data_IF_398436997557
#
_entry.id   IF_398436997557
#
_cell.length_a   1.000
_cell.length_b   1.000
_cell.length_c   1.000
_cell.angle_alpha   90.00
_cell.angle_beta   90.00
_cell.angle_gamma   90.00
#
_symmetry.space_group_name_H-M   'P 1'
#
loop_
_entity.id
_entity.type
_entity.pdbx_description
1 polymer ?
#
# COMPACT_ATOMS: atom_id res chain seq x y z
N UNK A 1 20.99 9.20 9.35
CA UNK A 1 19.55 9.47 7.93
C UNK A 1 18.85 8.26 7.74
N UNK A 2 17.48 8.33 8.02
CA UNK A 2 16.76 7.14 7.93
C UNK A 2 15.21 7.52 8.13
N UNK A 3 14.85 8.02 6.61
CA UNK A 3 13.70 7.92 6.08
C UNK A 3 13.58 7.25 4.98
N UNK A 4 13.85 5.98 4.68
CA UNK A 4 12.85 4.97 3.84
C UNK A 4 11.57 4.42 4.42
N UNK A 5 10.62 5.56 4.17
CA UNK A 5 9.48 4.19 4.19
C UNK A 5 9.53 3.63 3.17
N UNK A 6 9.72 2.32 3.79
CA UNK A 6 9.86 1.03 3.09
C UNK A 6 8.76 0.43 1.96
N UNK A 7 9.23 0.61 0.53
CA UNK A 7 8.30 0.23 -0.19
C UNK A 7 8.11 -1.61 0.05
N UNK A 8 6.95 -1.81 0.89
CA UNK A 8 6.45 -2.85 0.92
C UNK A 8 5.39 -3.31 0.13
N UNK A 9 5.53 -2.92 -1.36
CA UNK A 9 4.35 -2.86 -2.35
C UNK A 9 4.89 -3.59 -3.14
N UNK A 10 4.16 -4.77 -3.65
CA UNK A 10 4.98 -5.74 -4.79
C UNK A 10 3.75 -6.10 -5.43
N UNK A 11 4.25 -5.68 -6.78
CA UNK A 11 3.15 -6.47 -8.10
C UNK A 11 3.92 -7.47 -8.26
N UNK A 12 3.62 -8.75 -8.66
CA UNK A 12 3.66 -10.14 -8.77
C UNK A 12 2.56 -10.61 -9.62
N UNK A 13 3.20 -10.87 -11.05
CA UNK A 13 2.82 -11.79 -11.96
C UNK A 13 2.32 -12.93 -11.06
N UNK A 14 1.28 -13.37 -12.15
CA UNK A 14 0.83 -15.14 -12.18
C UNK A 14 -0.10 -15.51 -13.14
N UNK A 15 0.90 -15.63 -14.25
CA UNK A 15 -0.08 -16.61 -15.77
C UNK A 15 -0.02 -14.81 -16.32
N UNK A 16 -1.26 -14.88 -16.92
CA UNK A 16 -1.92 -13.32 -17.35
C UNK A 16 -2.68 -12.59 -16.55
N UNK A 17 -2.23 -12.86 -15.17
CA UNK A 17 -2.61 -11.37 -14.15
C UNK A 17 -1.67 -10.66 -13.08
N UNK A 18 -1.91 -9.72 -12.78
CA UNK A 18 -0.64 -9.32 -11.92
C UNK A 18 -1.82 -8.97 -10.43
N UNK A 19 -1.15 -9.44 -9.60
CA UNK A 19 -1.40 -9.52 -8.04
C UNK A 19 -0.77 -8.70 -7.56
N UNK A 20 -1.56 -7.17 -7.08
CA UNK A 20 -1.10 -6.05 -6.18
C UNK A 20 -1.54 -6.03 -4.68
N UNK A 21 -0.07 -5.91 -3.74
CA UNK A 21 0.00 -5.59 -2.36
C UNK A 21 0.32 -4.61 -2.30
N UNK A 22 -0.21 -3.91 -1.08
CA UNK A 22 0.37 -2.82 -0.47
C UNK A 22 -0.12 -2.41 1.35
N UNK A 23 0.65 -2.03 1.78
CA UNK A 23 1.02 -2.28 3.07
C UNK A 23 1.64 -1.49 4.46
N UNK A 24 -0.16 -1.45 4.81
CA UNK A 24 -0.72 0.04 4.65
C UNK A 24 -1.84 -0.39 6.39
N UNK A 25 -1.22 -0.83 6.96
CA UNK A 25 -1.61 -0.15 8.53
C UNK A 25 -1.20 -1.21 9.10
N UNK A 26 -0.32 -0.70 10.75
CA UNK A 26 -0.41 -1.78 12.07
C UNK A 26 -2.04 -1.36 12.13
N UNK A 27 -2.84 -2.47 12.54
CA UNK A 27 -3.97 -2.41 12.94
C UNK A 27 -4.15 -2.06 14.92
N UNK A 28 -4.34 -1.15 15.36
CA UNK A 28 -4.02 -0.74 16.54
C UNK A 28 -4.60 -1.65 17.59
N UNK A 29 -5.36 -2.23 17.06
CA UNK A 29 -6.48 -3.20 18.40
C UNK A 29 -5.70 -4.09 18.32
N UNK A 30 -5.10 -4.93 17.29
CA UNK A 30 -4.51 -6.55 16.96
C UNK A 30 -2.97 -6.04 16.81
N UNK A 31 -1.99 -5.35 17.00
CA UNK A 31 -0.72 -5.27 16.28
C UNK A 31 -0.47 -5.32 15.13
N UNK A 32 -1.56 -6.24 14.27
CA UNK A 32 -1.19 -7.24 13.17
C UNK A 32 -0.95 -6.16 12.05
N UNK A 33 -0.15 -6.33 10.48
CA UNK A 33 0.01 -5.66 9.41
C UNK A 33 -0.48 -6.05 9.10
N UNK A 34 -1.77 -4.99 8.15
CA UNK A 34 -2.65 -4.81 7.11
C UNK A 34 -1.92 -4.76 6.03
N UNK A 35 -2.52 -5.36 4.56
CA UNK A 35 -1.94 -5.48 3.90
C UNK A 35 -3.47 -5.66 2.78
N UNK A 36 -3.52 -3.82 1.94
CA UNK A 36 -4.86 -4.51 0.78
C UNK A 36 -3.89 -5.03 -0.16
N UNK A 37 -4.90 -6.09 -1.04
CA UNK A 37 -4.66 -7.02 -1.74
C UNK A 37 -5.50 -6.78 -2.93
N UNK A 38 -5.00 -6.69 -4.33
CA UNK A 38 -5.80 -6.56 -5.92
C UNK A 38 -5.24 -7.43 -6.47
N UNK A 39 -5.99 -7.93 -7.64
CA UNK A 39 -5.81 -8.04 -9.07
C UNK A 39 -6.27 -7.92 -10.12
N UNK A 40 -5.12 -7.71 -10.76
CA UNK A 40 -5.63 -7.16 -12.33
C UNK A 40 -5.14 -7.75 -13.20
N UNK A 41 -5.94 -8.01 -14.72
CA UNK A 41 -5.42 -8.51 -15.81
C UNK A 41 -4.29 -7.78 -16.61
N UNK A 42 -3.91 -6.52 -16.35
CA UNK A 42 -3.27 -5.57 -17.18
C UNK A 42 -2.36 -5.26 -15.97
N UNK A 43 -1.13 -4.77 -16.55
CA UNK A 43 -0.08 -4.42 -15.39
C UNK A 43 -0.13 -2.47 -15.91
N UNK A 44 -1.23 -2.22 -16.62
CA UNK A 44 -1.29 -0.99 -16.58
C UNK A 44 -2.09 -0.81 -15.08
N UNK A 45 -2.98 -1.07 -15.30
CA UNK A 45 -4.38 -1.00 -14.02
C UNK A 45 -3.32 -1.50 -12.54
N UNK A 46 -2.71 -2.44 -12.62
CA UNK A 46 -2.01 -3.01 -11.77
C UNK A 46 -1.24 -1.57 -10.85
N UNK A 47 -0.23 -0.78 -12.19
CA UNK A 47 -0.01 0.29 -11.80
C UNK A 47 -0.78 1.27 -11.32
N UNK A 48 -1.86 1.35 -11.91
CA UNK A 48 -3.07 2.16 -11.07
C UNK A 48 -3.37 2.39 -9.69
N UNK A 49 -3.65 1.18 -10.07
CA UNK A 49 -4.14 0.87 -8.04
C UNK A 49 -3.23 1.03 -7.20
N UNK A 50 -1.91 0.91 -7.46
CA UNK A 50 -0.31 0.83 -6.33
C UNK A 50 -0.67 2.39 -6.68
N UNK A 51 -0.38 3.03 -7.15
CA UNK A 51 -0.61 4.39 -7.10
C UNK A 51 -1.50 5.34 -6.47
N UNK A 52 -2.90 4.71 -6.61
CA UNK A 52 -3.49 5.10 -6.24
C UNK A 52 -3.84 5.13 -4.72
N UNK A 53 -3.53 3.38 -4.21
CA UNK A 53 -3.28 3.15 -2.77
C UNK A 53 -2.12 3.59 -2.02
N UNK A 54 -1.10 4.12 -2.68
CA UNK A 54 0.29 5.01 -2.05
C UNK A 54 -0.54 6.20 -1.73
N UNK A 55 -0.91 6.73 -2.77
CA UNK A 55 -1.76 8.24 -2.78
C UNK A 55 -2.99 8.84 -1.31
N UNK A 56 -3.50 7.50 -1.40
CA UNK A 56 -4.58 7.26 0.11
C UNK A 56 -3.85 7.35 1.15
N UNK A 57 -2.74 6.50 1.18
CA UNK A 57 -2.11 6.49 2.24
C UNK A 57 -1.30 7.65 2.86
N UNK A 58 -0.89 8.15 1.94
CA UNK A 58 -0.07 9.65 2.13
C UNK A 58 -1.15 10.84 2.61
N UNK A 59 -2.14 10.55 2.58
CA UNK A 59 -3.09 11.61 2.99
C UNK A 59 -4.05 10.93 4.50
N UNK A 60 -4.10 9.87 4.72
CA UNK A 60 -4.14 9.29 6.15
C UNK A 60 -2.95 9.61 6.70
N UNK A 61 -1.80 9.10 6.31
CA UNK A 61 -0.69 9.39 7.49
C UNK A 61 -0.32 10.69 8.06
N UNK A 62 -0.69 11.42 6.78
CA UNK A 62 -0.46 12.93 6.86
C UNK A 62 -1.35 13.47 8.20
N UNK A 63 -2.51 12.99 7.98
CA UNK A 63 -3.53 13.52 8.95
C UNK A 63 -3.43 12.93 10.54
N UNK A 64 -3.33 11.79 10.38
CA UNK A 64 -2.47 11.31 11.87
C UNK A 64 -1.42 11.52 12.15
N UNK A 65 -0.15 11.99 11.65
CA UNK A 65 0.89 12.88 12.13
C UNK A 65 0.48 13.84 12.88
N UNK A 66 -0.50 14.77 11.62
CA UNK A 66 -1.04 15.74 12.57
C UNK A 66 -1.74 16.16 13.87
N UNK A 67 -2.56 15.11 14.37
CA UNK A 67 -3.00 14.60 15.26
C UNK A 67 -1.99 14.17 16.79
N UNK A 68 -0.79 14.18 16.67
CA UNK A 68 0.35 14.16 17.44
C UNK A 68 1.17 14.80 17.44
N UNK A 69 0.84 16.11 17.75
CA UNK A 69 1.73 17.53 17.94
C UNK A 69 0.85 18.33 18.61
#
# INVERSE_FOLDING_TARGET
MARGDTDMSQIRQRGNSYQVTVYAGVDPVTGKRRYLTDSSTELAEAKRIRTAWMSMKCRAEMARRSERL
#
